data_IF_343752813826
#
_entry.id   IF_343752813826
#
_cell.length_a   1.000
_cell.length_b   1.000
_cell.length_c   1.000
_cell.angle_alpha   90.00
_cell.angle_beta   90.00
_cell.angle_gamma   90.00
#
_symmetry.space_group_name_H-M   'P 1'
#
loop_
_entity.id
_entity.type
_entity.pdbx_description
1 polymer ?
#
# COMPACT_ATOMS: atom_id res chain seq x y z
N UNK A 1 -38.78 23.52 -2.36
CA UNK A 1 -38.19 22.73 -3.69
C UNK A 1 -37.98 23.79 -4.77
N UNK A 2 -37.12 23.41 -5.45
CA UNK A 2 -36.08 24.42 -6.30
C UNK A 2 -35.13 25.05 -5.94
N UNK A 3 -33.62 24.80 -6.48
CA UNK A 3 -33.61 24.17 -7.96
C UNK A 3 -32.07 23.64 -7.98
N UNK A 4 -32.50 22.57 -8.43
CA UNK A 4 -31.15 21.45 -9.78
C UNK A 4 -30.94 22.29 -11.02
N UNK A 5 -30.00 23.74 -10.55
CA UNK A 5 -29.03 23.92 -11.90
C UNK A 5 -28.65 22.68 -11.96
N UNK A 6 -28.57 21.67 -13.47
CA UNK A 6 -27.98 20.97 -13.77
C UNK A 6 -27.15 21.57 -14.75
N UNK A 7 -26.13 21.99 -14.32
CA UNK A 7 -25.12 22.98 -15.32
C UNK A 7 -24.06 21.82 -15.59
N UNK A 8 -24.74 21.61 -17.26
CA UNK A 8 -23.53 21.80 -18.33
C UNK A 8 -22.06 21.60 -18.50
N UNK A 9 -20.89 20.63 -17.92
CA UNK A 9 -19.98 20.72 -17.55
C UNK A 9 -19.49 21.19 -19.07
N UNK A 10 -19.21 22.33 -19.41
CA UNK A 10 -18.38 22.30 -20.29
C UNK A 10 -16.88 21.60 -20.76
N UNK A 11 -16.49 20.85 -21.46
CA UNK A 11 -14.85 20.51 -21.69
C UNK A 11 -13.77 21.66 -21.52
N UNK A 12 -14.35 22.73 -21.80
CA UNK A 12 -13.20 23.74 -21.88
C UNK A 12 -13.01 24.30 -20.41
N UNK A 13 -14.24 24.01 -19.66
CA UNK A 13 -14.36 24.76 -18.06
C UNK A 13 -13.65 23.42 -17.79
N UNK A 14 -13.87 22.72 -17.60
CA UNK A 14 -13.22 20.78 -16.96
C UNK A 14 -11.75 21.14 -16.94
N UNK A 15 -10.70 21.33 -18.60
CA UNK A 15 -9.98 21.35 -18.35
C UNK A 15 -9.23 22.43 -18.07
N UNK A 16 -9.66 23.97 -18.03
CA UNK A 16 -9.58 25.04 -16.73
C UNK A 16 -9.16 24.80 -15.31
N UNK A 17 -10.57 24.71 -14.80
CA UNK A 17 -10.52 24.07 -13.38
C UNK A 17 -8.95 22.76 -13.26
N UNK A 18 -8.95 21.65 -14.12
CA UNK A 18 -8.12 20.35 -13.75
C UNK A 18 -6.49 21.19 -14.14
N UNK A 19 -6.52 22.29 -15.15
CA UNK A 19 -5.16 23.03 -15.21
C UNK A 19 -4.55 24.20 -13.82
N UNK A 20 -5.74 24.59 -13.66
CA UNK A 20 -5.51 25.14 -11.80
C UNK A 20 -5.14 24.47 -11.06
N UNK A 21 -6.11 23.20 -10.58
CA UNK A 21 -5.77 22.40 -9.47
C UNK A 21 -4.79 21.84 -9.65
N UNK A 22 -3.74 21.08 -10.95
CA UNK A 22 -2.51 20.67 -10.87
C UNK A 22 -1.59 21.67 -11.33
N UNK A 23 -1.21 22.93 -11.26
CA UNK A 23 -0.75 23.97 -11.12
C UNK A 23 -0.41 24.17 -8.98
N UNK A 24 -1.71 24.01 -8.57
CA UNK A 24 -2.01 24.19 -6.84
C UNK A 24 -0.73 23.15 -6.02
N UNK A 25 -1.57 21.94 -6.95
CA UNK A 25 -0.93 20.54 -6.06
C UNK A 25 0.80 20.58 -6.55
N UNK A 26 0.97 21.23 -7.56
CA UNK A 26 2.73 21.05 -7.92
C UNK A 26 3.19 21.91 -6.76
N UNK A 27 2.60 22.89 -6.72
CA UNK A 27 3.29 24.03 -6.12
C UNK A 27 3.33 23.72 -4.20
N UNK A 28 2.27 22.59 -4.12
CA UNK A 28 2.24 22.58 -2.71
C UNK A 28 3.30 21.43 -2.53
N UNK A 29 4.30 22.18 -2.19
CA UNK A 29 5.40 21.33 -1.51
C UNK A 29 5.09 20.06 -0.52
N UNK A 30 3.92 20.40 0.69
CA UNK A 30 3.44 19.80 1.82
C UNK A 30 2.74 18.52 1.04
N UNK A 31 2.05 19.11 0.57
CA UNK A 31 0.80 17.87 -0.76
C UNK A 31 2.03 16.47 -1.33
N UNK A 32 2.68 17.53 -1.90
CA UNK A 32 3.95 16.21 -2.65
C UNK A 32 4.56 15.42 -1.59
N UNK A 33 5.73 16.47 -0.94
CA UNK A 33 6.21 15.55 0.35
C UNK A 33 5.26 14.60 1.09
N UNK A 34 4.62 14.71 1.44
CA UNK A 34 3.41 13.55 1.93
C UNK A 34 3.36 12.66 1.18
N UNK A 35 2.99 12.87 -0.05
CA UNK A 35 2.63 11.80 -1.38
C UNK A 35 3.38 11.02 -1.51
N UNK A 36 4.96 11.20 -1.57
CA UNK A 36 6.06 10.89 -1.28
C UNK A 36 6.98 9.96 -0.55
N UNK A 37 6.52 10.55 1.13
CA UNK A 37 7.75 10.07 2.30
C UNK A 37 6.60 8.80 2.93
N UNK A 38 5.18 9.54 2.44
CA UNK A 38 4.71 7.94 3.32
C UNK A 38 4.55 6.76 2.48
N UNK A 39 4.64 6.60 1.18
CA UNK A 39 4.84 5.29 0.92
C UNK A 39 6.33 4.89 0.98
N UNK A 40 7.62 6.31 1.05
CA UNK A 40 9.07 5.62 1.21
C UNK A 40 8.61 5.17 2.37
N UNK A 41 8.35 5.48 3.67
CA UNK A 41 8.13 5.55 5.24
C UNK A 41 8.03 4.00 5.01
N UNK A 42 6.77 3.55 4.54
CA UNK A 42 6.60 2.53 4.27
C UNK A 42 7.10 1.08 3.74
N UNK A 43 7.72 1.69 2.23
CA UNK A 43 8.60 1.04 1.67
C UNK A 43 9.85 0.32 3.28
N UNK A 44 10.33 1.27 3.84
CA UNK A 44 11.21 1.16 4.97
C UNK A 44 11.00 0.07 5.91
N UNK A 45 9.77 0.58 6.07
CA UNK A 45 9.21 -0.36 7.36
C UNK A 45 9.13 -1.84 6.66
N UNK A 46 8.59 -2.14 5.86
CA UNK A 46 8.19 -3.60 4.71
C UNK A 46 9.84 -4.01 4.27
N UNK A 47 10.35 -3.14 3.95
CA UNK A 47 11.70 -3.84 3.06
C UNK A 47 12.78 -4.21 3.93
N UNK A 48 12.98 -3.56 5.67
CA UNK A 48 13.52 -3.73 6.66
C UNK A 48 12.72 -4.38 7.42
N UNK A 49 11.61 -3.77 7.83
CA UNK A 49 11.17 -4.58 9.49
C UNK A 49 10.42 -6.04 8.86
N UNK A 50 9.61 -6.18 7.11
CA UNK A 50 9.18 -7.38 7.85
C UNK A 50 11.05 -7.88 7.22
N UNK A 51 11.57 -8.65 8.30
CA UNK A 51 13.17 -10.08 8.28
C UNK A 51 12.43 -10.82 7.07
N UNK A 52 13.28 -11.17 5.80
CA UNK A 52 12.61 -12.18 5.16
C UNK A 52 13.42 -13.34 5.93
N UNK A 53 14.24 -13.54 6.66
CA UNK A 53 14.70 -14.41 7.48
C UNK A 53 13.98 -15.27 8.12
N UNK A 54 13.07 -16.21 7.75
CA UNK A 54 12.53 -17.34 7.82
C UNK A 54 13.10 -18.08 8.97
N UNK A 55 14.54 -17.93 9.48
CA UNK A 55 15.37 -19.05 9.82
C UNK A 55 15.19 -18.78 11.30
N UNK A 56 14.42 -18.06 11.87
CA UNK A 56 14.06 -18.31 13.76
C UNK A 56 12.53 -18.50 13.93
N UNK A 57 11.87 -19.03 12.83
CA UNK A 57 10.61 -19.55 13.23
C UNK A 57 11.22 -21.30 13.85
N UNK A 58 10.67 -21.80 15.55
CA UNK A 58 10.65 -22.65 16.11
C UNK A 58 9.80 -23.29 15.48
N UNK A 59 10.21 -24.03 14.10
CA UNK A 59 9.27 -25.16 13.34
C UNK A 59 9.16 -26.48 14.54
N UNK A 60 7.79 -26.98 15.03
CA UNK A 60 7.57 -27.53 16.08
C UNK A 60 7.19 -29.04 15.07
N UNK A 61 7.54 -29.60 15.12
CA UNK A 61 7.54 -31.10 13.90
C UNK A 61 5.95 -32.03 15.12
N UNK A 62 4.91 -32.15 14.02
CA UNK A 62 3.88 -32.62 15.06
C UNK A 62 3.43 -34.58 14.25
N UNK A 63 4.68 -35.35 14.88
CA UNK A 63 4.08 -36.87 14.49
C UNK A 63 2.65 -36.89 14.89
N UNK A 64 2.08 -37.40 14.04
CA UNK A 64 0.17 -37.81 14.21
C UNK A 64 0.50 -38.99 13.87
N UNK A 65 1.37 -39.96 12.85
CA UNK A 65 1.15 -41.23 12.65
C UNK A 65 2.20 -42.48 13.69
N UNK A 66 3.09 -41.93 14.67
CA UNK A 66 3.69 -41.85 15.88
C UNK A 66 4.34 -43.89 15.01
N UNK A 67 4.31 -43.91 13.73
CA UNK A 67 5.32 -44.69 13.55
C UNK A 67 6.61 -44.59 13.47
N UNK A 68 7.62 -45.84 13.26
CA UNK A 68 8.86 -45.24 13.22
C UNK A 68 9.52 -44.94 11.83
N UNK A 69 8.51 -45.27 11.00
CA UNK A 69 9.06 -44.86 9.32
C UNK A 69 8.56 -42.89 9.46
N UNK A 70 7.67 -42.59 10.33
CA UNK A 70 7.21 -41.24 10.32
C UNK A 70 8.55 -40.40 10.86
N UNK A 71 9.17 -41.03 12.23
CA UNK A 71 9.87 -40.13 12.92
C UNK A 71 11.63 -40.38 11.97
N UNK A 72 11.38 -41.13 11.27
CA UNK A 72 13.00 -41.08 10.58
C UNK A 72 12.61 -39.93 9.19
N UNK A 73 11.35 -39.31 9.41
CA UNK A 73 11.79 -38.36 8.57
C UNK A 73 12.14 -36.76 8.86
N UNK A 74 12.07 -36.76 9.86
CA UNK A 74 12.75 -35.49 10.43
C UNK A 74 14.29 -35.25 11.37
N UNK A 75 14.72 -37.33 11.53
CA UNK A 75 16.08 -37.07 11.64
C UNK A 75 16.97 -36.28 10.42
#
# INVERSE_FOLDING_TARGET
MKYGRKGRVSPRRLTAVIKKEFIHIFRDTRSLAMAFLMPVILLFIFGYGITLDIKSINMGVYDLDKTAESRGLVE
#
